data_IF_375481689673
#
_entry.id   IF_375481689673
#
_cell.length_a   1.000
_cell.length_b   1.000
_cell.length_c   1.000
_cell.angle_alpha   90.00
_cell.angle_beta   90.00
_cell.angle_gamma   90.00
#
_symmetry.space_group_name_H-M   'P 1'
#
loop_
_entity.id
_entity.type
_entity.pdbx_description
1 polymer ?
#
# COMPACT_ATOMS: atom_id res chain seq x y z
N UNK A 1 36.84 -16.86 6.92
CA UNK A 1 35.82 -16.72 7.25
C UNK A 1 34.72 -16.88 5.73
N UNK A 2 33.54 -17.85 5.97
CA UNK A 2 32.78 -18.15 5.07
C UNK A 2 31.80 -16.99 4.00
N UNK A 3 31.76 -16.83 3.10
CA UNK A 3 31.37 -15.59 2.45
C UNK A 3 29.88 -15.27 2.76
N UNK A 4 29.20 -16.46 3.07
CA UNK A 4 28.17 -16.09 3.93
C UNK A 4 27.96 -15.82 5.14
N UNK A 5 28.71 -16.07 6.04
CA UNK A 5 28.69 -15.83 7.02
C UNK A 5 29.20 -13.98 7.13
N UNK A 6 30.20 -13.84 6.55
CA UNK A 6 30.69 -12.37 6.29
C UNK A 6 29.37 -11.22 5.68
N UNK A 7 28.29 -12.11 4.71
CA UNK A 7 27.33 -11.28 4.31
C UNK A 7 26.17 -11.16 5.48
N UNK A 8 26.16 -11.57 6.37
CA UNK A 8 25.48 -11.69 7.87
C UNK A 8 26.10 -10.50 8.63
N UNK A 9 27.48 -10.54 8.26
CA UNK A 9 28.07 -9.41 9.07
C UNK A 9 27.84 -8.05 8.66
N UNK A 10 27.69 -8.02 7.39
CA UNK A 10 27.73 -6.97 7.00
C UNK A 10 26.26 -6.41 7.14
N UNK A 11 24.94 -7.17 7.24
CA UNK A 11 23.89 -7.10 7.63
C UNK A 11 23.46 -6.32 8.65
N UNK A 12 24.35 -6.48 9.59
CA UNK A 12 24.54 -6.05 11.00
C UNK A 12 25.48 -5.24 11.65
N UNK A 13 25.80 -4.87 10.43
CA UNK A 13 26.98 -3.54 10.50
C UNK A 13 26.38 -2.47 10.72
N UNK A 14 27.24 -1.65 11.91
CA UNK A 14 26.89 -0.24 12.45
C UNK A 14 25.64 -0.66 13.57
N UNK A 15 24.85 -1.90 14.02
CA UNK A 15 23.56 -2.24 14.65
C UNK A 15 24.18 -2.93 16.22
N UNK A 16 25.16 -3.39 15.71
CA UNK A 16 25.79 -3.88 17.03
C UNK A 16 26.72 -3.51 18.46
N UNK A 17 25.87 -2.63 19.72
CA UNK A 17 26.33 -1.89 20.58
C UNK A 17 27.16 -2.94 21.15
N UNK A 18 26.84 -4.49 21.50
CA UNK A 18 27.84 -5.49 21.78
C UNK A 18 28.08 -6.47 20.94
N UNK A 19 29.08 -6.47 20.31
CA UNK A 19 29.39 -7.62 19.27
C UNK A 19 29.75 -8.50 19.81
N UNK A 20 31.05 -8.45 20.93
CA UNK A 20 30.75 -10.23 21.72
C UNK A 20 29.63 -10.76 22.39
N UNK A 21 29.02 -9.71 23.44
CA UNK A 21 27.87 -10.49 23.77
C UNK A 21 26.90 -10.95 22.97
N UNK A 22 26.61 -10.49 21.77
CA UNK A 22 25.40 -10.85 20.82
C UNK A 22 26.04 -12.26 20.18
N UNK A 23 27.05 -12.16 19.89
CA UNK A 23 27.40 -13.64 18.70
C UNK A 23 27.79 -14.25 20.35
N UNK A 24 28.05 -14.22 21.45
CA UNK A 24 27.96 -15.57 22.86
C UNK A 24 26.73 -15.85 22.89
N UNK A 25 25.71 -15.10 22.67
CA UNK A 25 24.17 -15.48 23.00
C UNK A 25 23.69 -15.80 21.53
N UNK A 26 23.93 -15.42 20.46
CA UNK A 26 23.56 -16.18 19.65
C UNK A 26 24.27 -17.65 19.33
N UNK A 27 25.19 -17.92 20.12
CA UNK A 27 26.03 -19.41 20.24
C UNK A 27 25.60 -20.60 21.03
N UNK A 28 25.18 -19.35 22.48
CA UNK A 28 24.69 -19.97 23.74
C UNK A 28 23.33 -20.67 23.46
N UNK A 29 22.06 -19.81 22.33
CA UNK A 29 20.41 -20.15 22.55
C UNK A 29 21.04 -21.04 21.13
N UNK A 30 21.71 -20.96 20.58
CA UNK A 30 22.04 -21.98 19.35
C UNK A 30 22.01 -23.10 19.96
N UNK A 31 23.32 -23.67 20.80
CA UNK A 31 23.60 -24.75 21.07
C UNK A 31 22.52 -25.69 22.19
N UNK A 32 21.93 -24.66 22.81
CA UNK A 32 20.76 -25.30 23.80
C UNK A 32 19.58 -25.89 22.80
N UNK A 33 19.27 -25.29 21.53
CA UNK A 33 18.50 -25.63 20.69
C UNK A 33 18.81 -26.04 19.84
N UNK A 34 19.88 -26.79 19.40
CA UNK A 34 20.28 -27.21 18.14
C UNK A 34 19.73 -28.80 17.66
N UNK A 35 18.60 -29.34 18.74
CA UNK A 35 18.04 -30.30 18.29
C UNK A 35 16.45 -29.94 18.14
N UNK A 36 15.93 -28.39 18.47
CA UNK A 36 14.68 -28.31 18.24
C UNK A 36 14.65 -27.33 16.93
N UNK A 37 13.77 -26.95 16.73
CA UNK A 37 12.81 -25.94 15.45
C UNK A 37 13.63 -24.78 15.29
N UNK A 38 13.86 -23.95 14.27
CA UNK A 38 14.09 -22.57 14.37
C UNK A 38 13.50 -21.53 15.02
N UNK A 39 11.72 -22.01 15.27
CA UNK A 39 11.22 -21.29 15.98
C UNK A 39 11.11 -21.03 17.54
N UNK A 40 11.81 -22.35 17.80
CA UNK A 40 12.33 -22.29 19.10
C UNK A 40 13.43 -21.49 19.99
N UNK A 41 14.53 -21.87 19.09
CA UNK A 41 15.99 -21.30 19.03
C UNK A 41 15.18 -19.22 18.74
N UNK A 42 14.59 -18.72 17.82
CA UNK A 42 14.23 -17.44 17.46
C UNK A 42 13.36 -17.16 18.89
N UNK A 43 12.42 -18.06 19.27
CA UNK A 43 11.84 -17.44 20.53
C UNK A 43 13.03 -17.12 21.91
N UNK A 44 13.82 -17.96 22.01
CA UNK A 44 14.50 -18.12 23.14
C UNK A 44 15.66 -16.73 22.70
N UNK A 45 15.80 -16.57 21.46
CA UNK A 45 17.09 -15.63 20.84
C UNK A 45 16.43 -14.45 21.33
N UNK A 46 15.16 -13.92 21.03
CA UNK A 46 14.83 -12.94 21.18
C UNK A 46 14.46 -12.58 22.10
N UNK A 47 14.26 -13.42 23.14
CA UNK A 47 14.11 -13.40 25.10
C UNK A 47 15.47 -12.53 25.55
N UNK A 48 16.54 -12.77 24.52
CA UNK A 48 18.18 -11.97 25.20
C UNK A 48 18.05 -10.75 25.16
N UNK A 49 16.74 -10.29 24.25
CA UNK A 49 16.55 -8.08 24.08
C UNK A 49 17.83 -7.99 23.40
N UNK A 50 18.42 -8.42 22.23
CA UNK A 50 18.98 -7.52 21.18
C UNK A 50 18.01 -7.28 20.38
N UNK A 51 18.64 -5.48 20.03
CA UNK A 51 17.42 -5.24 19.27
C UNK A 51 18.35 -5.67 17.69
N UNK A 52 19.23 -5.92 17.35
CA UNK A 52 20.33 -6.43 16.23
C UNK A 52 19.35 -7.92 16.35
N UNK A 53 19.03 -8.89 17.21
CA UNK A 53 18.95 -10.04 16.97
C UNK A 53 17.67 -10.04 16.48
N UNK A 54 16.39 -8.86 16.36
CA UNK A 54 15.38 -9.53 15.63
C UNK A 54 15.58 -9.20 14.55
N UNK A 55 17.18 -8.00 13.76
CA UNK A 55 17.26 -7.64 12.49
C UNK A 55 17.70 -9.21 11.71
N UNK A 56 18.87 -9.73 12.54
CA UNK A 56 19.26 -11.29 12.05
C UNK A 56 17.98 -12.27 11.75
N UNK A 57 17.34 -12.59 12.67
CA UNK A 57 15.83 -13.23 12.29
C UNK A 57 15.16 -12.25 11.32
N UNK A 58 15.00 -11.57 11.07
CA UNK A 58 13.66 -10.88 9.85
C UNK A 58 15.39 -11.17 8.57
N UNK A 59 16.35 -10.94 8.67
CA UNK A 59 16.80 -11.21 7.52
C UNK A 59 17.34 -12.98 7.12
N UNK A 60 17.32 -13.36 7.98
CA UNK A 60 17.43 -15.17 7.73
C UNK A 60 15.88 -15.75 7.28
N UNK A 61 14.68 -14.85 7.84
CA UNK A 61 12.99 -15.42 7.50
C UNK A 61 13.22 -14.77 5.73
N UNK A 62 13.30 -13.82 5.70
CA UNK A 62 13.13 -13.06 4.51
C UNK A 62 13.26 -13.60 3.15
N UNK A 63 15.28 -14.16 3.49
CA UNK A 63 15.33 -14.88 2.36
C UNK A 63 15.33 -16.18 2.62
N UNK A 64 15.13 -16.45 3.38
CA UNK A 64 14.90 -18.43 3.85
C UNK A 64 15.89 -18.91 4.08
N UNK A 65 16.66 -18.75 4.34
CA UNK A 65 18.24 -19.42 4.21
C UNK A 65 18.59 -19.47 5.86
N UNK A 66 17.61 -19.93 6.92
CA UNK A 66 17.88 -20.28 8.26
C UNK A 66 19.20 -21.26 8.42
N UNK A 67 19.29 -22.03 7.45
CA UNK A 67 21.03 -22.39 7.83
C UNK A 67 22.24 -21.86 7.41
N UNK A 68 22.15 -20.29 7.83
CA UNK A 68 23.20 -19.71 7.40
C UNK A 68 23.76 -19.33 9.45
N UNK A 69 22.42 -19.90 9.77
CA UNK A 69 22.95 -19.33 11.46
C UNK A 69 23.33 -20.43 11.75
N UNK A 70 23.51 -21.66 11.14
CA UNK A 70 24.73 -22.98 11.65
C UNK A 70 25.77 -22.44 10.96
N UNK A 71 25.95 -22.07 10.15
CA UNK A 71 27.27 -21.62 9.53
C UNK A 71 27.90 -20.33 10.80
N UNK A 72 26.77 -19.28 11.08
CA UNK A 72 27.43 -18.54 11.69
C UNK A 72 27.72 -19.02 13.26
N UNK A 73 27.19 -19.69 13.99
CA UNK A 73 27.46 -20.69 14.80
C UNK A 73 29.03 -21.26 14.72
N UNK A 74 29.10 -22.07 13.18
CA UNK A 74 30.33 -23.03 13.34
C UNK A 74 31.72 -22.07 13.22
N UNK A 75 31.78 -20.84 13.28
CA UNK A 75 32.49 -19.52 13.47
C UNK A 75 32.78 -19.38 14.67
N UNK A 76 34.07 -19.24 15.94
CA UNK A 76 33.96 -18.80 16.74
C UNK A 76 33.89 -17.20 16.86
N UNK A 77 33.18 -17.21 18.06
CA UNK A 77 32.51 -15.84 18.78
C UNK A 77 33.57 -14.54 18.86
N UNK A 78 34.85 -14.83 18.90
CA UNK A 78 35.75 -14.43 18.83
C UNK A 78 36.56 -13.54 17.75
N UNK A 79 36.10 -14.79 16.58
CA UNK A 79 36.51 -14.78 15.16
C UNK A 79 35.31 -13.69 14.55
N UNK A 80 34.40 -14.18 14.79
CA UNK A 80 33.14 -13.23 14.23
C UNK A 80 33.28 -11.42 15.09
N UNK A 81 33.76 -11.53 15.87
CA UNK A 81 33.62 -9.95 17.13
C UNK A 81 35.01 -9.46 15.94
N UNK A 82 36.14 -10.35 15.40
CA UNK A 82 36.84 -9.59 14.76
C UNK A 82 36.88 -9.25 13.77
N UNK A 83 36.12 -9.53 12.84
CA UNK A 83 35.46 -9.50 11.90
C UNK A 83 34.82 -8.65 11.51
N UNK A 84 33.57 -8.18 12.38
CA UNK A 84 32.91 -7.45 12.66
C UNK A 84 33.49 -5.97 12.71
N UNK A 85 34.58 -6.00 13.98
CA UNK A 85 34.88 -4.84 14.26
C UNK A 85 36.06 -4.34 12.93
N UNK A 86 36.68 -5.28 12.34
CA UNK A 86 37.10 -4.70 10.91
C UNK A 86 36.32 -4.09 10.24
N UNK A 87 35.27 -4.69 9.66
CA UNK A 87 33.73 -4.26 8.94
C UNK A 87 33.68 -2.98 9.29
N UNK A 88 33.32 -2.58 10.23
CA UNK A 88 32.64 -1.56 11.04
C UNK A 88 34.01 -0.86 10.86
N UNK A 89 35.16 -0.58 11.54
CA UNK A 89 36.22 0.18 11.28
C UNK A 89 36.71 0.41 9.76
N UNK A 90 36.42 -0.31 8.63
CA UNK A 90 36.47 0.24 7.39
C UNK A 90 35.34 1.57 6.95
N UNK A 91 34.12 1.13 7.03
CA UNK A 91 33.30 2.23 7.37
C UNK A 91 34.03 3.70 7.71
N UNK A 92 34.72 3.42 9.22
CA UNK A 92 35.15 4.76 10.24
C UNK A 92 36.57 5.08 9.41
N UNK A 93 37.24 4.25 9.17
CA UNK A 93 38.23 4.77 8.31
C UNK A 93 38.53 5.11 6.74
N UNK A 94 37.33 4.97 6.10
CA UNK A 94 36.81 5.49 4.72
C UNK A 94 36.88 7.36 5.11
N UNK A 95 36.36 7.77 6.11
CA UNK A 95 36.04 9.16 6.13
C UNK A 95 37.32 10.01 6.23
N UNK A 96 38.18 9.84 6.51
CA UNK A 96 39.79 10.13 6.57
C UNK A 96 40.91 10.03 5.85
N UNK A 97 40.15 10.47 4.30
CA UNK A 97 41.09 11.06 2.95
C UNK A 97 41.21 9.87 2.05
N UNK A 98 40.20 10.07 1.01
CA UNK A 98 40.68 10.05 -0.49
C UNK A 98 39.42 8.59 -0.92
N UNK A 99 39.31 7.81 -0.35
CA UNK A 99 38.02 6.69 -0.69
C UNK A 99 37.06 7.74 -0.92
N UNK A 100 36.04 8.44 -0.19
CA UNK A 100 34.66 8.53 -0.06
C UNK A 100 34.64 9.28 -1.13
N UNK A 101 35.42 10.52 -1.50
CA UNK A 101 35.06 11.07 -3.27
C UNK A 101 34.81 10.33 -4.13
N UNK A 102 35.24 8.53 -4.43
CA UNK A 102 34.93 7.45 -5.38
C UNK A 102 34.18 7.12 -5.17
N UNK A 103 33.52 6.87 -4.19
CA UNK A 103 32.27 6.14 -3.69
C UNK A 103 30.91 6.78 -3.83
N UNK A 104 31.31 8.26 -3.32
CA UNK A 104 30.13 9.27 -3.54
C UNK A 104 29.95 10.16 -4.95
N UNK A 105 30.75 9.79 -5.80
CA UNK A 105 31.04 9.59 -7.23
C UNK A 105 30.14 8.14 -7.74
N UNK A 106 30.10 7.00 -7.13
CA UNK A 106 29.33 5.81 -7.78
C UNK A 106 28.28 6.44 -6.89
N UNK A 107 27.54 6.54 -6.07
CA UNK A 107 26.50 6.59 -5.61
C UNK A 107 25.44 7.90 -6.45
N UNK A 108 26.31 8.88 -6.43
CA UNK A 108 26.04 10.24 -6.92
C UNK A 108 25.56 9.93 -8.60
N UNK A 109 26.63 8.66 -8.95
CA UNK A 109 25.91 8.30 -10.72
C UNK A 109 24.91 7.35 -10.95
N UNK A 110 24.89 6.61 -9.91
CA UNK A 110 23.69 5.22 -9.49
C UNK A 110 22.68 6.08 -8.97
N UNK A 111 22.05 7.50 -8.18
CA UNK A 111 21.43 8.13 -8.23
C UNK A 111 20.95 8.86 -9.46
N UNK A 112 22.26 9.58 -10.52
CA UNK A 112 21.50 10.18 -11.55
C UNK A 112 21.03 9.01 -12.39
N UNK A 113 21.49 8.42 -12.84
CA UNK A 113 20.53 6.85 -13.51
C UNK A 113 19.66 6.82 -12.85
N UNK A 114 19.37 6.44 -11.54
CA UNK A 114 17.93 6.41 -11.69
C UNK A 114 16.94 7.56 -11.26
N UNK A 115 17.46 8.66 -11.32
CA UNK A 115 16.72 9.78 -11.71
C UNK A 115 16.18 9.55 -12.98
N UNK A 116 17.30 9.92 -14.13
CA UNK A 116 16.98 9.73 -15.53
C UNK A 116 16.00 8.63 -15.96
N UNK A 117 16.27 7.53 -15.06
CA UNK A 117 15.20 6.55 -15.70
C UNK A 117 13.76 7.07 -14.82
N UNK A 118 13.51 6.74 -13.88
CA UNK A 118 12.71 6.88 -13.52
C UNK A 118 12.02 7.94 -12.96
N UNK A 119 12.72 8.90 -12.77
CA UNK A 119 12.05 10.46 -11.97
C UNK A 119 10.99 11.22 -12.68
N UNK A 120 10.91 10.78 -14.41
CA UNK A 120 9.94 11.51 -14.80
C UNK A 120 8.18 10.86 -14.74
N UNK A 121 8.53 9.33 -14.01
CA UNK A 121 6.99 8.87 -13.60
C UNK A 121 6.35 9.32 -12.37
N UNK A 122 7.71 10.78 -11.49
CA UNK A 122 6.90 11.01 -10.56
C UNK A 122 6.02 12.43 -10.43
N UNK A 123 6.17 12.74 -12.13
CA UNK A 123 5.05 13.97 -12.66
C UNK A 123 3.57 13.68 -12.72
N UNK A 124 3.20 12.34 -12.37
CA UNK A 124 2.21 11.99 -12.17
C UNK A 124 1.30 11.84 -11.00
N UNK A 125 2.66 11.88 -9.83
CA UNK A 125 1.86 11.94 -8.30
C UNK A 125 1.52 13.51 -8.15
N UNK A 126 0.39 13.06 -7.59
CA UNK A 126 -0.89 14.14 -7.11
C UNK A 126 0.17 15.13 -5.85
N UNK A 127 0.80 14.54 -5.20
CA UNK A 127 1.72 15.08 -3.96
C UNK A 127 0.86 14.49 -2.49
N UNK A 128 0.09 13.98 -2.88
CA UNK A 128 -0.41 13.32 -1.50
C UNK A 128 0.32 12.76 -0.32
N UNK A 129 -0.14 11.98 0.62
CA UNK A 129 0.74 11.73 1.64
C UNK A 129 0.32 10.06 1.18
N UNK A 130 -1.03 9.79 0.98
CA UNK A 130 -2.14 8.27 0.27
C UNK A 130 -1.12 7.78 -1.08
N UNK A 131 -0.38 8.35 -2.09
CA UNK A 131 -0.37 8.44 -3.05
C UNK A 131 1.41 8.11 -2.94
N UNK A 132 2.52 8.82 -1.51
CA UNK A 132 3.33 9.03 -1.49
C UNK A 132 4.56 7.50 -1.03
N UNK A 133 3.53 6.65 -0.21
CA UNK A 133 4.04 5.03 0.01
C UNK A 133 4.09 4.60 -1.38
N UNK A 134 2.94 4.30 -2.29
CA UNK A 134 2.98 3.88 -3.35
C UNK A 134 4.43 4.21 -4.26
N UNK A 135 4.27 5.04 -4.51
CA UNK A 135 5.45 6.13 -5.82
C UNK A 135 6.26 5.53 -4.88
N UNK A 136 6.89 5.55 -4.06
CA UNK A 136 8.08 5.27 -3.04
C UNK A 136 8.64 3.79 -3.63
N UNK A 137 7.49 2.50 -3.29
CA UNK A 137 8.02 1.50 -3.09
C UNK A 137 7.62 1.37 -4.58
N UNK A 138 7.00 1.71 -5.26
CA UNK A 138 7.77 1.55 -6.65
C UNK A 138 8.73 1.80 -7.40
N UNK A 139 9.07 3.31 -7.07
CA UNK A 139 10.48 3.34 -6.91
C UNK A 139 11.41 2.62 -6.79
N UNK A 140 11.41 1.53 -5.23
CA UNK A 140 12.74 0.68 -4.94
C UNK A 140 12.17 -0.16 -5.87
N UNK A 141 11.22 -1.26 -5.86
CA UNK A 141 10.97 -2.32 -6.82
C UNK A 141 11.63 -1.77 -8.25
N UNK A 142 11.38 -0.72 -8.95
CA UNK A 142 12.17 -0.35 -9.98
C UNK A 142 13.40 -0.17 -10.15
N UNK A 143 14.28 0.36 -9.07
CA UNK A 143 15.48 0.78 -9.05
C UNK A 143 16.03 -0.69 -8.41
N UNK A 144 15.50 -1.50 -7.82
CA UNK A 144 16.07 -2.92 -7.39
C UNK A 144 16.01 -4.26 -8.94
N UNK A 145 15.08 -3.71 -9.49
CA UNK A 145 14.94 -4.76 -10.88
C UNK A 145 15.62 -4.41 -11.39
N UNK A 146 16.28 -3.11 -11.94
CA UNK A 146 17.89 -3.08 -12.78
C UNK A 146 19.22 -2.90 -11.76
N UNK A 147 19.12 -2.39 -10.74
CA UNK A 147 20.37 -2.83 -10.16
C UNK A 147 20.32 -3.03 -8.18
N UNK A 148 20.54 -4.06 -7.96
CA UNK A 148 20.30 -3.66 -6.36
C UNK A 148 21.22 -2.93 -5.83
N UNK A 149 22.55 -2.19 -6.27
CA UNK A 149 23.19 -1.16 -5.44
C UNK A 149 22.48 0.28 -6.06
N UNK A 150 21.47 0.28 -7.16
CA UNK A 150 21.12 1.59 -7.36
C UNK A 150 19.37 1.54 -6.36
N UNK A 151 18.89 0.18 -5.94
CA UNK A 151 17.98 0.43 -4.83
C UNK A 151 18.67 0.89 -3.46
N UNK A 152 19.41 0.36 -3.25
CA UNK A 152 20.55 1.06 -1.91
C UNK A 152 20.75 2.46 -1.87
N UNK A 153 21.12 3.14 -3.30
CA UNK A 153 21.07 4.48 -3.22
C UNK A 153 20.23 4.88 -3.22
N UNK A 154 18.84 4.36 -3.47
CA UNK A 154 17.12 5.05 -3.35
C UNK A 154 16.98 4.93 -1.96
N UNK A 155 16.80 4.11 -1.77
CA UNK A 155 16.78 3.60 -0.34
C UNK A 155 17.24 4.55 0.89
N UNK A 156 18.84 4.96 0.58
CA UNK A 156 18.87 5.77 1.68
C UNK A 156 18.99 7.32 1.63
N UNK A 157 18.58 7.27 0.36
CA UNK A 157 18.07 8.93 -0.15
C UNK A 157 16.87 9.04 0.23
N UNK A 158 15.61 8.51 0.35
CA UNK A 158 13.96 8.57 0.06
C UNK A 158 13.37 7.78 1.59
N UNK A 159 14.22 6.99 2.46
CA UNK A 159 13.44 6.49 3.30
C UNK A 159 13.49 7.56 4.48
N UNK A 160 14.87 8.06 4.79
CA UNK A 160 15.00 9.55 5.70
C UNK A 160 13.54 10.61 5.53
N UNK A 161 12.82 10.71 4.18
CA UNK A 161 12.32 11.47 3.94
C UNK A 161 10.64 11.25 4.66
N UNK A 162 10.31 9.76 5.18
CA UNK A 162 9.04 9.43 5.47
C UNK A 162 9.07 10.15 7.19
N UNK A 163 9.69 10.59 7.59
CA UNK A 163 9.60 11.41 8.58
C UNK A 163 9.50 13.14 8.56
N UNK A 164 9.69 13.53 6.87
CA UNK A 164 9.36 14.49 6.97
C UNK A 164 7.75 15.25 6.17
N UNK A 165 7.70 16.22 7.15
CA UNK A 165 6.09 16.78 5.90
C UNK A 165 6.41 16.63 4.88
N UNK A 166 5.21 16.82 4.72
CA UNK A 166 5.03 16.36 2.83
C UNK A 166 5.39 17.38 2.52
N UNK A 167 5.00 18.87 2.42
CA UNK A 167 5.47 19.80 1.72
C UNK A 167 7.60 20.09 1.65
N UNK A 168 7.57 19.78 2.81
CA UNK A 168 9.31 19.51 2.90
C UNK A 168 9.97 18.59 2.25
N UNK A 169 9.04 17.52 1.98
CA UNK A 169 9.43 16.05 1.24
C UNK A 169 9.42 16.70 0.10
N UNK A 170 8.09 17.15 -0.56
CA UNK A 170 7.81 17.52 -2.15
C UNK A 170 9.10 18.32 -2.16
N UNK A 171 9.17 19.27 -1.56
CA UNK A 171 10.77 20.52 -1.86
C UNK A 171 11.96 19.21 -2.29
N UNK A 172 12.48 18.47 -0.87
CA UNK A 172 13.44 17.69 -0.99
C UNK A 172 13.62 17.03 -2.43
N UNK A 173 12.06 16.18 -2.77
CA UNK A 173 12.25 15.67 -3.76
C UNK A 173 12.82 16.25 -5.11
N UNK A 174 11.98 17.74 -5.17
CA UNK A 174 12.66 18.57 -6.19
C UNK A 174 14.06 18.75 -6.55
N UNK A 175 14.37 18.81 -5.43
CA UNK A 175 16.29 19.24 -4.79
C UNK A 175 16.79 17.71 -5.69
N UNK A 176 16.50 16.58 -5.36
CA UNK A 176 16.82 15.63 -5.95
C UNK A 176 16.59 15.14 -7.58
N UNK A 177 15.96 15.87 -8.24
CA UNK A 177 15.91 15.81 -9.10
C UNK A 177 14.52 15.35 -9.84
N UNK A 178 13.59 15.18 -9.10
CA UNK A 178 11.83 14.24 -9.12
C UNK A 178 11.26 15.44 -9.90
N UNK A 179 10.36 14.89 -10.82
CA UNK A 179 10.05 16.37 -11.25
C UNK A 179 7.93 15.82 -10.84
N UNK A 180 8.04 16.67 -9.75
CA UNK A 180 6.64 16.89 -9.52
C UNK A 180 5.81 18.14 -9.55
N UNK A 181 4.59 17.18 -10.17
CA UNK A 181 3.77 18.47 -10.60
C UNK A 181 2.30 18.45 -9.46
N UNK A 182 2.31 18.14 -8.24
CA UNK A 182 1.47 18.56 -7.37
C UNK A 182 1.62 20.20 -7.34
N UNK A 183 0.58 20.70 -7.10
CA UNK A 183 0.33 21.89 -6.68
C UNK A 183 0.36 22.32 -5.77
N UNK A 184 1.40 23.27 -4.67
CA UNK A 184 0.89 23.06 -3.22
C UNK A 184 0.08 23.46 -2.83
N UNK A 185 -0.55 22.96 -1.49
CA UNK A 185 -1.68 22.84 -0.99
C UNK A 185 -1.83 24.33 -0.74
N UNK A 186 -2.18 25.92 -1.38
CA UNK A 186 -2.07 27.07 -0.49
C UNK A 186 -2.45 26.53 0.81
N UNK A 187 -1.38 27.83 1.76
CA UNK A 187 -1.72 27.37 3.21
C UNK A 187 -3.12 28.03 3.38
N UNK A 188 -4.55 27.40 3.93
CA UNK A 188 -5.38 27.96 4.35
C UNK A 188 -5.56 28.09 5.62
N UNK A 189 -5.32 29.53 6.09
CA UNK A 189 -5.38 29.67 7.52
C UNK A 189 -6.39 29.33 8.65
N UNK A 190 -5.96 28.65 9.47
CA UNK A 190 -6.66 28.27 10.69
C UNK A 190 -8.23 28.04 10.41
N UNK A 191 -8.72 27.32 10.14
CA UNK A 191 -10.29 26.52 10.21
C UNK A 191 -10.31 24.66 10.53
N UNK A 192 -10.30 24.77 12.08
CA UNK A 192 -10.69 23.32 12.52
C UNK A 192 -11.74 22.23 11.86
N UNK A 193 -11.86 21.52 11.52
CA UNK A 193 -12.50 20.57 11.31
C UNK A 193 -12.07 19.42 9.63
N UNK A 194 -11.36 18.85 9.79
CA UNK A 194 -10.81 18.15 8.24
C UNK A 194 -11.58 17.36 7.79
N UNK A 195 -12.25 18.34 7.16
CA UNK A 195 -13.20 17.72 5.83
C UNK A 195 -12.14 17.84 4.76
N UNK A 196 -11.47 17.02 3.74
CA UNK A 196 -10.71 17.29 2.47
C UNK A 196 -11.90 18.15 2.09
N UNK A 197 -11.35 19.62 1.31
CA UNK A 197 -12.10 20.29 0.54
C UNK A 197 -12.50 19.60 -0.46
N UNK A 198 -13.44 18.85 -0.87
CA UNK A 198 -13.68 18.87 -1.91
C UNK A 198 -14.73 20.32 -2.82
N UNK A 199 -14.61 21.12 -3.41
CA UNK A 199 -15.46 21.83 -3.69
C UNK A 199 -16.35 21.39 -4.34
N UNK A 200 -17.42 21.95 -3.27
CA UNK A 200 -18.79 21.21 -3.02
C UNK A 200 -19.22 21.82 -3.99
N UNK A 201 -19.40 22.99 -4.99
CA UNK A 201 -19.75 23.48 -6.08
C UNK A 201 -19.65 22.77 -7.40
N UNK A 202 -18.75 22.33 -7.76
CA UNK A 202 -18.01 21.57 -8.58
C UNK A 202 -18.11 19.53 -8.57
N UNK A 203 -17.99 19.30 -7.67
CA UNK A 203 -17.62 18.21 -7.28
C UNK A 203 -19.30 17.58 -7.24
N UNK A 204 -20.08 17.88 -6.20
CA UNK A 204 -21.26 17.19 -6.07
C UNK A 204 -22.35 17.45 -7.34
N UNK A 205 -22.51 18.34 -8.13
CA UNK A 205 -23.39 18.61 -9.29
C UNK A 205 -22.97 17.01 -10.26
N UNK A 206 -21.87 16.53 -10.11
CA UNK A 206 -21.39 15.47 -11.27
C UNK A 206 -21.85 14.64 -10.16
N UNK A 207 -21.55 14.35 -8.62
CA UNK A 207 -22.03 12.53 -8.10
C UNK A 207 -23.47 12.76 -8.00
N UNK A 208 -24.74 14.34 -7.75
CA UNK A 208 -25.76 13.80 -7.93
C UNK A 208 -26.28 13.33 -9.56
N UNK A 209 -25.52 13.61 -10.41
CA UNK A 209 -25.86 13.21 -11.99
C UNK A 209 -25.75 11.98 -11.71
N UNK A 210 -24.35 11.26 -11.47
CA UNK A 210 -24.32 9.77 -11.32
C UNK A 210 -25.47 8.90 -10.33
N UNK A 211 -25.82 9.40 -9.19
CA UNK A 211 -26.96 9.11 -8.36
C UNK A 211 -28.28 9.50 -8.68
N UNK A 212 -28.53 10.66 -9.52
CA UNK A 212 -29.84 10.22 -10.57
C UNK A 212 -30.15 9.58 -11.32
N UNK A 213 -28.95 9.09 -12.13
CA UNK A 213 -28.79 8.16 -13.28
C UNK A 213 -29.04 6.29 -12.58
N UNK A 214 -28.93 6.71 -11.24
CA UNK A 214 -29.12 5.19 -10.49
C UNK A 214 -30.68 5.44 -9.73
N UNK A 215 -31.02 6.60 -9.53
CA UNK A 215 -32.08 6.72 -9.20
C UNK A 215 -33.16 5.51 -8.93
N UNK A 216 -33.41 5.09 -10.00
CA UNK A 216 -34.86 4.03 -9.92
C UNK A 216 -34.17 2.62 -9.80
N UNK A 217 -32.89 3.03 -9.65
CA UNK A 217 -32.83 1.26 -8.74
C UNK A 217 -32.96 0.96 -7.37
N UNK A 218 -33.29 2.36 -6.50
CA UNK A 218 -33.36 2.71 -5.58
C UNK A 218 -34.84 2.84 -4.89
N UNK A 219 -35.31 1.63 -4.38
CA UNK A 219 -36.98 2.05 -3.57
C UNK A 219 -37.29 2.83 -3.02
N UNK A 220 -35.94 3.59 -2.17
CA UNK A 220 -36.45 4.41 -0.99
C UNK A 220 -36.38 4.23 0.25
N UNK A 221 -36.43 2.54 0.70
CA UNK A 221 -36.48 2.58 1.86
C UNK A 221 -35.01 2.20 2.08
N UNK A 222 -34.76 2.44 3.84
CA UNK A 222 -33.66 2.13 4.41
C UNK A 222 -33.13 0.80 4.40
N UNK A 223 -33.90 -0.48 3.85
CA UNK A 223 -32.91 -1.35 4.06
C UNK A 223 -32.23 -1.70 2.12
N UNK A 224 -32.76 -1.31 1.34
CA UNK A 224 -32.43 -1.29 -0.13
C UNK A 224 -31.65 0.01 -0.06
N UNK A 225 -31.20 0.83 1.31
CA UNK A 225 -29.88 2.07 0.88
C UNK A 225 -28.75 1.31 1.09
N UNK A 226 -28.09 0.31 1.62
CA UNK A 226 -26.85 -0.56 1.73
C UNK A 226 -26.11 -0.43 0.40
N UNK A 227 -27.16 -1.79 -0.86
CA UNK A 227 -27.22 -2.15 -1.45
C UNK A 227 -26.97 -0.98 -2.97
N UNK A 228 -27.87 0.02 -2.80
CA UNK A 228 -28.00 1.30 -4.03
C UNK A 228 -26.63 2.28 -3.97
N UNK A 229 -25.91 2.33 -1.85
CA UNK A 229 -24.87 2.77 -1.39
C UNK A 229 -23.64 2.18 -2.76
N UNK A 230 -23.73 1.38 -2.15
CA UNK A 230 -22.32 0.22 -3.12
C UNK A 230 -22.47 0.61 -5.00
N UNK A 231 -23.70 0.71 -5.13
CA UNK A 231 -23.73 0.70 -6.90
C UNK A 231 -23.32 1.94 -7.03
N UNK A 232 -23.81 2.98 -6.42
CA UNK A 232 -23.50 5.04 -6.71
C UNK A 232 -21.93 4.41 -6.29
N UNK A 233 -21.41 3.89 -5.56
CA UNK A 233 -20.10 4.11 -5.35
C UNK A 233 -18.92 3.11 -6.75
N UNK A 234 -19.35 2.40 -6.71
CA UNK A 234 -19.00 1.44 -8.21
C UNK A 234 -19.11 2.36 -9.49
N UNK A 235 -20.35 2.92 -9.56
CA UNK A 235 -20.08 3.71 -10.49
C UNK A 235 -19.52 4.87 -10.18
N UNK A 236 -19.15 5.31 -9.69
CA UNK A 236 -18.10 7.03 -9.35
C UNK A 236 -16.94 6.19 -9.26
N UNK A 237 -16.54 5.22 -9.14
CA UNK A 237 -15.02 4.30 -9.00
C UNK A 237 -14.80 4.67 -10.94
N UNK A 238 -15.52 3.88 -11.46
CA UNK A 238 -15.49 3.78 -13.03
C UNK A 238 -15.64 4.40 -13.51
N UNK A 239 -16.86 5.90 -13.10
CA UNK A 239 -15.69 7.00 -14.40
C UNK A 239 -15.27 8.15 -13.77
N UNK A 240 -15.06 7.67 -12.16
CA UNK A 240 -13.59 8.66 -11.55
C UNK A 240 -12.30 8.33 -12.57
N UNK A 241 -12.06 7.41 -13.42
CA UNK A 241 -10.82 6.94 -13.91
C UNK A 241 -9.80 6.79 -12.91
N UNK A 242 -10.13 6.38 -12.26
CA UNK A 242 -8.79 6.29 -11.23
C UNK A 242 -8.86 7.71 -10.20
N UNK A 243 -9.59 8.54 -10.27
CA UNK A 243 -9.17 10.03 -9.17
C UNK A 243 -10.05 9.51 -7.98
N UNK A 244 -8.98 9.44 -7.03
CA UNK A 244 -9.27 9.32 -5.37
C UNK A 244 -10.07 10.53 -5.32
N UNK A 245 -9.98 11.74 -5.05
CA UNK A 245 -10.00 12.65 -4.87
C UNK A 245 -11.83 12.43 -5.17
N UNK A 246 -12.48 12.09 -6.38
CA UNK A 246 -13.62 12.12 -6.57
C UNK A 246 -14.26 10.98 -6.09
N UNK A 247 -13.66 9.77 -6.01
CA UNK A 247 -13.96 8.25 -4.91
C UNK A 247 -14.35 8.83 -3.20
N UNK A 248 -13.49 9.68 -2.77
CA UNK A 248 -13.52 10.33 -1.31
C UNK A 248 -14.62 11.27 -1.22
N UNK A 249 -14.74 12.23 -2.15
CA UNK A 249 -16.00 13.24 -2.59
C UNK A 249 -17.27 12.09 -2.66
N UNK A 250 -17.86 10.98 -3.24
CA UNK A 250 -18.44 10.23 -3.27
C UNK A 250 -19.24 9.82 -2.19
N UNK A 251 -17.86 8.93 -1.48
CA UNK A 251 -18.28 8.34 -0.26
C UNK A 251 -18.85 9.46 0.69
N UNK A 252 -18.42 11.20 0.71
CA UNK A 252 -18.29 11.92 1.76
C UNK A 252 -20.09 12.66 1.50
N UNK A 253 -20.18 12.45 0.57
CA UNK A 253 -21.71 12.78 -0.18
C UNK A 253 -22.93 11.61 0.43
N UNK A 254 -22.67 10.57 0.54
CA UNK A 254 -23.39 9.44 0.50
C UNK A 254 -23.33 9.50 2.49
N UNK A 255 -22.12 9.70 2.59
CA UNK A 255 -22.45 9.27 4.52
C UNK A 255 -23.08 11.02 4.83
N UNK A 256 -23.35 11.68 4.37
CA UNK A 256 -24.08 13.12 4.62
C UNK A 256 -25.26 12.97 4.33
N UNK A 257 -25.76 11.76 3.11
CA UNK A 257 -27.54 11.69 3.01
C UNK A 257 -27.65 10.21 3.86
N UNK A 258 -26.74 9.31 4.26
CA UNK A 258 -27.35 8.38 5.23
C UNK A 258 -27.21 8.94 6.48
N UNK A 259 -26.50 9.89 7.25
CA UNK A 259 -27.16 10.20 8.62
C UNK A 259 -27.97 11.12 8.20
N UNK A 260 -28.83 11.68 7.28
CA UNK A 260 -30.27 12.14 6.83
C UNK A 260 -31.29 11.38 7.49
N UNK A 261 -32.35 12.08 8.61
CA UNK A 261 -33.64 11.33 9.08
C UNK A 261 -34.60 10.93 7.78
N UNK A 262 -34.24 11.68 6.68
CA UNK A 262 -34.79 11.45 5.47
C UNK A 262 -34.25 11.67 4.49
N UNK A 263 -33.54 10.20 3.62
CA UNK A 263 -32.63 10.24 2.73
C UNK A 263 -33.52 10.82 1.82
N UNK A 264 -34.61 10.82 1.09
CA UNK A 264 -34.98 11.13 -0.17
C UNK A 264 -35.27 12.48 -0.24
N UNK A 265 -35.68 13.21 1.11
CA UNK A 265 -35.52 14.96 1.13
C UNK A 265 -33.94 15.40 0.93
N UNK A 266 -32.84 14.80 1.56
CA UNK A 266 -31.87 14.73 1.51
C UNK A 266 -31.11 14.92 0.32
N UNK A 267 -30.97 14.41 -0.71
CA UNK A 267 -31.03 13.48 -2.10
C UNK A 267 -32.00 14.84 -2.76
N UNK A 268 -33.37 15.15 -2.82
CA UNK A 268 -33.78 15.80 -3.52
C UNK A 268 -33.27 17.22 -3.27
N UNK A 269 -32.75 17.67 -2.10
CA UNK A 269 -31.79 19.07 -1.55
C UNK A 269 -30.34 19.44 -2.68
N UNK A 270 -29.95 17.99 -3.50
CA UNK A 270 -29.46 18.14 -4.39
C UNK A 270 -29.55 18.10 -5.76
N UNK A 271 -30.76 17.92 -6.26
CA UNK A 271 -31.74 17.52 -7.27
C UNK A 271 -32.21 16.27 -7.92
N UNK A 272 -31.44 15.51 -7.15
CA UNK A 272 -31.80 14.21 -7.20
C UNK A 272 -33.13 13.96 -7.31
N UNK A 273 -33.88 13.31 -8.15
CA UNK A 273 -35.65 12.71 -7.85
C UNK A 273 -35.63 11.12 -7.70
N UNK A 274 -35.60 10.84 -6.93
CA UNK A 274 -36.12 9.28 -7.00
C UNK A 274 -37.72 9.54 -6.62
N UNK A 275 -37.98 8.48 -8.25
CA UNK A 275 -39.23 8.35 -8.32
C UNK A 275 -39.84 7.86 -6.88
N UNK A 276 -41.26 7.89 -6.83
CA UNK A 276 -42.23 7.27 -6.22
C UNK A 276 -42.38 6.18 -6.74
N UNK A 277 -41.83 5.42 -6.69
CA UNK A 277 -41.67 4.06 -6.91
C UNK A 277 -42.80 3.16 -6.13
N UNK A 278 -44.05 2.94 -6.52
CA UNK A 278 -44.40 1.96 -5.28
C UNK A 278 -43.52 0.70 -5.72
N UNK A 279 -42.89 0.40 -5.39
CA UNK A 279 -42.22 -0.84 -4.61
C UNK A 279 -42.72 -1.97 -5.97
N UNK A 280 -42.21 -2.50 -6.80
CA UNK A 280 -42.81 -3.66 -7.40
C UNK A 280 -43.12 -4.51 -6.75
N UNK A 281 -44.15 -4.88 -5.74
CA UNK A 281 -44.45 -6.18 -5.25
C UNK A 281 -43.96 -7.16 -5.49
N UNK A 282 -43.17 -7.78 -4.26
CA UNK A 282 -42.20 -8.71 -4.17
C UNK A 282 -42.69 -10.38 -4.89
N UNK A 283 -43.86 -9.76 -5.28
CA UNK A 283 -44.82 -11.00 -6.06
C UNK A 283 -44.30 -10.97 -7.67
N UNK A 284 -44.12 -9.50 -8.50
CA UNK A 284 -44.15 -9.27 -9.23
C UNK A 284 -42.85 -9.35 -10.19
N UNK A 285 -41.84 -8.44 -8.91
CA UNK A 285 -40.39 -8.83 -9.04
C UNK A 285 -39.79 -10.28 -9.48
N UNK A 286 -40.54 -11.39 -8.55
CA UNK A 286 -41.03 -12.73 -9.11
C UNK A 286 -41.15 -13.42 -9.97
N UNK A 287 -42.55 -12.62 -10.19
CA UNK A 287 -42.81 -12.81 -11.93
C UNK A 287 -42.12 -13.04 -12.96
N UNK A 288 -41.22 -11.86 -12.74
CA UNK A 288 -40.23 -11.10 -13.63
C UNK A 288 -39.31 -11.79 -13.90
N UNK A 289 -38.65 -12.10 -12.60
CA UNK A 289 -37.45 -13.22 -12.87
C UNK A 289 -38.01 -15.09 -13.47
N UNK A 290 -39.09 -14.90 -12.67
CA UNK A 290 -39.39 -16.15 -13.32
C UNK A 290 -39.76 -16.34 -15.51
N UNK A 291 -40.19 -15.64 -15.34
CA UNK A 291 -41.21 -15.33 -16.96
C UNK A 291 -38.99 -15.06 -17.87
N UNK A 292 -38.56 -14.23 -17.19
CA UNK A 292 -37.01 -13.85 -17.63
C UNK A 292 -36.80 -15.92 -17.79
N UNK A 293 -36.58 -16.38 -16.98
CA UNK A 293 -35.84 -17.68 -16.61
C UNK A 293 -36.47 -18.63 -17.66
N UNK A 294 -37.90 -18.95 -17.56
CA UNK A 294 -38.59 -19.48 -18.50
C UNK A 294 -38.44 -18.94 -20.03
N UNK A 295 -38.36 -18.03 -20.25
CA UNK A 295 -37.69 -17.57 -21.65
C UNK A 295 -36.46 -18.25 -21.74
N UNK A 296 -35.89 -18.37 -21.09
CA UNK A 296 -34.24 -18.22 -21.95
C UNK A 296 -34.15 -20.17 -21.56
N UNK A 297 -35.47 -20.78 -21.36
CA UNK A 297 -35.04 -22.42 -21.01
C UNK A 297 -34.29 -22.92 -20.36
N UNK A 298 -33.95 -22.49 -18.69
CA UNK A 298 -33.01 -22.74 -17.77
C UNK A 298 -33.58 -23.40 -16.89
N UNK A 299 -33.31 -24.73 -16.74
CA UNK A 299 -33.67 -25.68 -15.62
C UNK A 299 -32.82 -25.60 -14.13
N UNK A 300 -33.30 -24.49 -12.94
CA UNK A 300 -32.24 -23.95 -12.04
C UNK A 300 -32.12 -25.42 -10.97
N UNK A 301 -33.37 -26.35 -11.46
CA UNK A 301 -32.95 -26.87 -10.07
C UNK A 301 -31.56 -28.37 -10.44
N UNK A 302 -30.78 -28.23 -11.64
CA UNK A 302 -29.59 -28.29 -11.80
C UNK A 302 -28.40 -28.10 -11.78
N UNK A 303 -28.49 -26.80 -11.18
CA UNK A 303 -27.49 -25.54 -10.87
C UNK A 303 -27.75 -25.36 -9.23
N UNK A 304 -26.14 -25.30 -8.55
CA UNK A 304 -25.91 -25.05 -7.24
C UNK A 304 -25.87 -23.44 -6.84
N UNK A 305 -26.21 -23.40 -5.97
CA UNK A 305 -26.65 -21.72 -5.75
C UNK A 305 -25.50 -21.10 -5.87
N UNK A 306 -24.19 -21.41 -5.98
CA UNK A 306 -23.22 -20.63 -6.29
C UNK A 306 -22.90 -20.22 -8.13
N UNK A 307 -23.45 -21.91 -8.62
CA UNK A 307 -23.69 -21.35 -10.24
C UNK A 307 -25.01 -20.60 -11.01
N UNK A 308 -25.95 -20.39 -9.88
CA UNK A 308 -27.24 -19.48 -10.17
C UNK A 308 -26.62 -18.27 -9.83
N UNK A 309 -25.97 -17.73 -8.73
CA UNK A 309 -25.02 -16.61 -8.29
C UNK A 309 -24.37 -16.18 -9.58
N UNK A 310 -23.34 -16.89 -10.06
CA UNK A 310 -22.39 -16.27 -11.13
C UNK A 310 -23.26 -16.02 -12.63
N UNK A 311 -24.38 -16.81 -12.78
CA UNK A 311 -24.87 -16.84 -13.98
C UNK A 311 -25.61 -15.61 -14.02
N UNK A 312 -25.50 -15.05 -12.44
CA UNK A 312 -26.48 -13.76 -12.25
C UNK A 312 -25.54 -12.62 -12.63
N UNK A 313 -25.16 -12.62 -12.08
CA UNK A 313 -23.36 -12.08 -12.47
C UNK A 313 -23.41 -11.46 -13.79
N UNK A 314 -23.05 -12.43 -14.37
CA UNK A 314 -22.55 -12.69 -15.94
C UNK A 314 -23.84 -12.01 -16.80
N UNK A 315 -25.20 -12.54 -16.75
CA UNK A 315 -26.14 -11.86 -17.05
C UNK A 315 -26.44 -10.16 -16.87
N UNK A 316 -26.39 -9.79 -15.46
CA UNK A 316 -25.90 -8.92 -15.45
C UNK A 316 -24.88 -7.99 -16.23
N UNK A 317 -23.69 -8.64 -16.57
CA UNK A 317 -22.72 -7.87 -17.30
C UNK A 317 -23.17 -7.83 -18.57
N UNK A 318 -23.85 -8.86 -19.36
CA UNK A 318 -24.16 -8.61 -20.27
C UNK A 318 -25.26 -7.66 -20.73
N UNK A 319 -26.38 -7.44 -20.16
CA UNK A 319 -27.13 -6.60 -20.34
C UNK A 319 -26.33 -5.30 -19.92
N UNK A 320 -25.58 -4.66 -19.14
CA UNK A 320 -24.75 -3.74 -19.06
C UNK A 320 -24.12 -2.97 -20.47
N UNK A 321 -23.55 -4.88 -21.30
CA UNK A 321 -22.72 -4.19 -22.38
C UNK A 321 -23.35 -3.87 -23.66
N UNK A 322 -24.61 -4.64 -23.51
CA UNK A 322 -25.70 -4.04 -24.42
C UNK A 322 -26.34 -2.51 -24.60
N UNK A 323 -26.00 -2.10 -23.23
CA UNK A 323 -26.87 -0.48 -22.73
C UNK A 323 -25.48 0.20 -23.08
N UNK A 324 -24.62 -0.22 -23.50
CA UNK A 324 -23.03 0.75 -23.99
C UNK A 324 -22.64 1.17 -25.05
#
# INVERSE_FOLDING_TARGET
MDADVEEVLIHLRGRLSSPAEFFEAVHSVHEEHKESDFDDFRSAFLAEGFDAGEELIRYLDDNGRHELLAKVVEERPEDLTSAYAELDAEVDGAEDGAGEAADDDADARLWRQAIEQFGAAWADWDGSEAGWAEYRDWFYVATNSQDPSMYAVAYARLDPLNAVPLDARIDSLREFGFTIRATPAVEAGEATETGASYDRETTFPWISQVVDALSDQWDGSDESWPAFRESVLSAVEQQSAGRVDLMAAGTAFLDEVEGAADKRAALAGYGVTIAAGEAMPPEELAEALQQVMDDADIDISQFSEEEVKQALEQALAEVSAEAS
#
